data_IF_789522687031
#
_entry.id   IF_789522687031
#
_cell.length_a   1.000
_cell.length_b   1.000
_cell.length_c   1.000
_cell.angle_alpha   90.00
_cell.angle_beta   90.00
_cell.angle_gamma   90.00
#
_symmetry.space_group_name_H-M   'P 1'
#
loop_
_entity.id
_entity.type
_entity.pdbx_description
1 polymer ?
#
# COMPACT_ATOMS: atom_id res chain seq x y z
N UNK A 1 21.66 -8.57 -9.88
CA UNK A 1 20.67 -7.75 -9.75
C UNK A 1 19.63 -9.12 -9.10
N UNK A 2 19.21 -8.77 -7.75
CA UNK A 2 18.22 -9.30 -7.29
C UNK A 2 16.56 -9.55 -7.73
N UNK A 3 16.13 -10.43 -7.96
CA UNK A 3 14.53 -10.19 -8.44
C UNK A 3 13.62 -9.95 -7.33
N UNK A 4 12.70 -8.98 -7.25
CA UNK A 4 11.71 -8.88 -6.53
C UNK A 4 11.03 -10.10 -6.17
N UNK A 5 11.01 -9.99 -4.75
CA UNK A 5 10.27 -11.34 -4.46
C UNK A 5 9.00 -10.91 -3.28
N UNK A 6 7.87 -11.19 -4.14
CA UNK A 6 7.06 -10.24 -3.12
C UNK A 6 6.80 -11.06 -1.40
N UNK A 7 6.54 -10.10 -0.90
CA UNK A 7 6.41 -10.32 0.57
C UNK A 7 5.30 -10.61 1.43
N UNK A 8 4.81 -11.15 2.61
CA UNK A 8 3.71 -11.09 3.18
C UNK A 8 3.33 -9.75 3.28
N UNK A 9 3.63 -8.36 3.43
CA UNK A 9 3.74 -7.21 3.46
C UNK A 9 3.16 -7.08 2.31
N UNK A 10 3.70 -7.37 1.37
CA UNK A 10 3.01 -6.92 0.15
C UNK A 10 1.60 -7.75 -0.09
N UNK A 11 1.40 -8.91 -0.13
CA UNK A 11 0.20 -9.40 -0.16
C UNK A 11 -0.67 -8.62 1.12
N UNK A 12 -0.60 -8.65 2.02
CA UNK A 12 -1.69 -8.18 2.98
C UNK A 12 -1.73 -6.78 2.44
N UNK A 13 -0.97 -6.41 1.81
CA UNK A 13 -1.56 -4.69 1.39
C UNK A 13 -2.95 -4.92 0.47
N UNK A 14 -2.04 -5.65 -0.88
CA UNK A 14 -3.07 -6.18 -1.36
C UNK A 14 -4.08 -6.43 -1.48
N UNK A 15 -4.34 -8.22 -0.50
CA UNK A 15 -6.03 -7.90 0.01
C UNK A 15 -6.71 -6.87 0.69
N UNK A 16 -5.92 -5.93 1.32
CA UNK A 16 -6.55 -4.72 1.74
C UNK A 16 -7.49 -3.96 0.55
N UNK A 17 -6.57 -3.16 -0.37
CA UNK A 17 -6.76 -3.28 -1.45
C UNK A 17 -8.15 -3.78 -2.22
N UNK A 18 -8.04 -4.70 -2.30
CA UNK A 18 -9.30 -5.73 -2.97
C UNK A 18 -10.47 -5.59 -1.89
N UNK A 19 -10.12 -5.79 -0.78
CA UNK A 19 -11.41 -5.87 0.18
C UNK A 19 -12.18 -4.32 0.36
N UNK A 20 -11.16 -3.63 0.24
CA UNK A 20 -11.67 -2.09 -0.09
C UNK A 20 -12.58 -1.78 -1.22
N UNK A 21 -11.63 -2.29 -2.35
CA UNK A 21 -12.66 -2.09 -3.57
C UNK A 21 -14.06 -2.86 -3.99
N UNK A 22 -13.67 -3.79 -3.65
CA UNK A 22 -15.11 -4.56 -3.58
C UNK A 22 -16.12 -4.12 -2.55
N UNK A 23 -15.78 -3.50 -1.06
CA UNK A 23 -16.81 -3.15 -0.36
C UNK A 23 -17.49 -2.08 -1.12
N UNK A 24 -16.74 -1.06 -1.90
CA UNK A 24 -17.25 0.41 -2.46
C UNK A 24 -17.82 -0.06 -3.65
N UNK A 25 -17.66 -1.33 -4.09
CA UNK A 25 -18.22 -1.65 -5.26
C UNK A 25 -17.47 -1.07 -6.84
N UNK A 26 -16.35 -1.15 -6.58
CA UNK A 26 -15.60 -0.95 -7.66
C UNK A 26 -15.32 -1.96 -8.43
N UNK A 27 -14.86 -2.48 -9.78
CA UNK A 27 -14.05 -3.27 -10.33
C UNK A 27 -13.18 -3.00 -10.47
N UNK A 28 -12.06 -4.27 -10.79
CA UNK A 28 -10.51 -3.76 -11.35
C UNK A 28 -10.77 -2.67 -12.60
N UNK A 29 -11.04 -3.38 -13.55
CA UNK A 29 -11.28 -2.29 -14.98
C UNK A 29 -11.42 -0.61 -14.53
N UNK A 30 -12.64 -0.69 -13.22
CA UNK A 30 -13.06 0.91 -13.38
C UNK A 30 -11.72 1.67 -12.44
N UNK A 31 -11.58 1.24 -11.45
CA UNK A 31 -10.48 1.53 -10.37
C UNK A 31 -9.40 1.59 -10.99
N UNK A 32 -8.34 0.83 -11.84
CA UNK A 32 -7.66 0.79 -12.29
C UNK A 32 -7.87 2.24 -13.33
N UNK A 33 -8.61 2.81 -13.72
CA UNK A 33 -8.74 3.68 -14.87
C UNK A 33 -8.88 4.97 -13.89
N UNK A 34 -9.68 5.03 -12.65
CA UNK A 34 -9.65 6.03 -11.84
C UNK A 34 -8.19 6.55 -11.44
N UNK A 35 -7.46 5.52 -11.24
CA UNK A 35 -6.05 6.02 -10.62
C UNK A 35 -4.78 5.84 -11.41
N UNK A 36 -5.90 5.71 -12.71
CA UNK A 36 -4.30 6.02 -14.07
C UNK A 36 -3.16 4.41 -14.05
N UNK A 37 -3.59 3.39 -13.47
CA UNK A 37 -2.66 1.86 -13.08
C UNK A 37 -3.44 1.13 -14.21
N UNK A 38 -2.41 0.45 -15.02
CA UNK A 38 -2.89 -0.35 -15.76
C UNK A 38 -3.76 -1.59 -15.05
N UNK A 39 -4.68 -2.25 -15.91
CA UNK A 39 -5.19 -2.95 -15.27
C UNK A 39 -4.39 -4.35 -14.52
N UNK A 40 -3.31 -5.00 -15.36
CA UNK A 40 -2.44 -5.67 -15.52
C UNK A 40 -1.55 -5.35 -13.96
N UNK A 41 -1.23 -4.37 -14.56
CA UNK A 41 -0.68 -3.88 -12.85
C UNK A 41 -1.28 -4.13 -11.59
N UNK A 42 -2.49 -3.28 -12.07
CA UNK A 42 -3.40 -3.19 -10.70
C UNK A 42 -3.81 -4.56 -10.32
N UNK A 43 -4.24 -5.91 -10.50
CA UNK A 43 -4.32 -7.05 -10.34
C UNK A 43 -2.97 -7.14 -9.80
N UNK A 44 -1.94 -7.40 -10.28
CA UNK A 44 -0.75 -7.88 -9.63
C UNK A 44 -0.40 -7.51 -8.03
N UNK A 45 -0.97 -6.27 -8.11
CA UNK A 45 -1.16 -5.71 -6.74
C UNK A 45 -2.11 -6.14 -5.62
N UNK A 46 -2.99 -6.25 -6.02
CA UNK A 46 -4.11 -7.33 -5.33
C UNK A 46 -3.66 -8.56 -4.57
N UNK A 47 -3.05 -8.99 -5.89
CA UNK A 47 -2.39 -10.33 -5.86
C UNK A 47 -1.23 -10.44 -4.94
N UNK A 48 -0.39 -9.39 -4.36
CA UNK A 48 0.77 -9.19 -3.86
C UNK A 48 1.60 -9.65 -4.74
N UNK A 49 1.99 -9.87 -5.83
CA UNK A 49 2.60 -10.49 -6.80
C UNK A 49 3.82 -9.38 -7.12
N UNK A 50 3.02 -8.00 -6.86
CA UNK A 50 4.29 -7.26 -6.86
C UNK A 50 4.52 -6.27 -6.21
N UNK A 51 5.77 -5.67 -5.72
CA UNK A 51 5.49 -4.62 -4.73
C UNK A 51 4.70 -3.17 -5.13
N UNK A 52 4.01 -2.80 -4.31
CA UNK A 52 3.05 -1.19 -4.94
C UNK A 52 4.14 -0.29 -4.46
N UNK A 53 3.66 0.76 -6.02
CA UNK A 53 4.83 1.93 -5.61
C UNK A 53 3.85 2.76 -4.82
N UNK A 54 4.67 3.49 -4.00
CA UNK A 54 4.18 4.31 -2.82
C UNK A 54 2.98 5.69 -3.22
N UNK A 55 3.51 5.94 -4.73
CA UNK A 55 2.73 6.89 -5.04
C UNK A 55 1.13 6.67 -5.81
N UNK A 56 1.36 5.07 -6.51
CA UNK A 56 0.30 4.85 -6.65
C UNK A 56 -0.90 3.97 -5.09
N UNK A 57 -0.70 3.64 -4.40
CA UNK A 57 -0.88 3.61 -3.02
C UNK A 57 -1.54 4.65 -2.40
N UNK A 58 -1.06 6.12 -2.87
CA UNK A 58 -1.52 6.95 -1.82
C UNK A 58 -2.79 7.14 -3.33
N UNK A 59 -2.55 7.11 -4.34
CA UNK A 59 -3.90 7.42 -5.50
C UNK A 59 -5.00 6.49 -5.17
N UNK A 60 -4.77 5.25 -5.06
CA UNK A 60 -6.17 4.35 -4.34
C UNK A 60 -6.68 4.70 -3.28
N UNK A 61 -5.41 4.88 -2.27
CA UNK A 61 -6.15 5.42 -1.02
C UNK A 61 -7.22 6.83 -1.30
N UNK A 62 -6.41 7.63 -1.36
CA UNK A 62 -7.12 9.04 -1.77
C UNK A 62 -8.46 9.14 -2.71
N UNK A 63 -8.42 7.92 -3.68
CA UNK A 63 -9.44 7.59 -4.44
C UNK A 63 -10.45 6.93 -3.48
N UNK A 64 -10.46 6.42 -2.58
CA UNK A 64 -11.77 5.29 -1.99
C UNK A 64 -11.60 5.64 -1.16
N UNK A 65 -10.90 7.02 -0.70
CA UNK A 65 -11.05 7.85 0.91
C UNK A 65 -11.63 7.05 2.11
N UNK A 66 -10.10 6.46 1.93
CA UNK A 66 -9.59 5.42 2.74
C UNK A 66 -8.37 5.75 3.55
N UNK A 67 -8.05 5.93 5.05
CA UNK A 67 -6.47 6.58 5.36
C UNK A 67 -5.94 5.01 4.66
N UNK A 68 -4.56 6.06 4.33
CA UNK A 68 -3.13 4.94 4.11
C UNK A 68 -3.11 3.69 5.03
N UNK A 69 -3.30 4.29 6.73
CA UNK A 69 -3.18 3.20 7.78
C UNK A 69 -4.21 1.69 7.52
N UNK A 70 -5.54 2.01 6.38
CA UNK A 70 -6.28 1.00 7.09
C UNK A 70 -5.52 -0.10 6.08
N UNK A 71 -4.74 0.15 4.93
CA UNK A 71 -3.77 -0.71 3.97
C UNK A 71 -2.89 -1.05 5.00
N UNK A 72 -2.08 -1.09 5.90
CA UNK A 72 -1.20 -1.40 6.63
C UNK A 72 -1.52 -1.93 7.77
N UNK A 73 -2.87 -2.37 7.88
CA UNK A 73 -3.26 -2.34 9.81
C UNK A 73 -2.98 -3.93 9.83
N UNK A 74 -3.35 -4.91 8.75
CA UNK A 74 -2.38 -6.36 9.05
C UNK A 74 -1.19 -6.49 9.02
N UNK A 75 -0.33 -5.91 8.64
CA UNK A 75 0.82 -5.11 9.31
C UNK A 75 1.48 -5.06 9.86
N UNK A 76 0.82 -4.57 10.93
CA UNK A 76 0.76 -3.75 12.19
C UNK A 76 0.76 -4.82 13.12
N UNK A 77 0.31 -6.16 13.07
CA UNK A 77 -0.27 -6.95 13.84
C UNK A 77 0.37 -8.10 14.17
N UNK A 78 1.72 -7.98 12.70
CA UNK A 78 2.84 -9.27 12.93
C UNK A 78 3.19 -9.30 13.54
N UNK A 79 3.66 -10.55 14.77
CA UNK A 79 4.17 -9.90 15.83
C UNK A 79 5.84 -9.96 15.50
N UNK A 80 5.83 -10.69 14.39
CA UNK A 80 7.83 -11.20 13.71
C UNK A 80 7.88 -9.40 12.85
N UNK A 81 7.25 -8.36 12.91
CA UNK A 81 8.47 -7.21 12.40
C UNK A 81 9.59 -6.82 13.75
N UNK A 82 10.67 -6.54 12.58
CA UNK A 82 11.76 -6.60 13.66
C UNK A 82 12.20 -5.04 12.83
N UNK A 83 13.12 -4.30 13.78
CA UNK A 83 13.49 -3.15 12.78
C UNK A 83 14.23 -3.20 11.56
N UNK A 84 15.42 -4.15 11.92
CA UNK A 84 16.34 -4.39 10.04
C UNK A 84 15.16 -4.53 9.14
N UNK A 85 13.94 -5.24 9.29
CA UNK A 85 13.20 -5.22 8.10
C UNK A 85 12.23 -3.69 7.79
N UNK A 86 11.93 -2.84 9.16
CA UNK A 86 11.39 -1.97 8.37
C UNK A 86 12.43 -0.69 8.00
N UNK A 87 13.58 -1.01 8.34
CA UNK A 87 14.75 -0.09 8.43
C UNK A 87 15.05 -0.20 6.75
N UNK A 88 15.04 -1.48 6.29
CA UNK A 88 14.90 -1.71 4.71
C UNK A 88 13.91 -0.99 3.79
N UNK A 89 12.47 -1.41 4.37
CA UNK A 89 11.26 -0.90 3.52
C UNK A 89 11.46 0.87 3.70
N UNK A 90 12.42 1.79 4.67
CA UNK A 90 12.61 2.57 4.76
C UNK A 90 13.33 3.27 3.92
N UNK A 91 14.30 2.70 3.60
CA UNK A 91 15.82 3.06 2.85
C UNK A 91 15.45 2.74 1.50
N UNK A 92 14.32 1.81 0.86
CA UNK A 92 14.00 1.66 -0.29
C UNK A 92 12.74 3.05 -0.81
N UNK A 93 12.44 3.54 0.08
CA UNK A 93 11.89 4.92 -0.07
C UNK A 93 12.76 5.97 -0.84
N UNK A 94 11.70 7.05 -2.01
CA UNK A 94 12.62 8.15 -2.25
C UNK A 94 12.29 9.41 -0.75
N UNK A 95 12.94 10.20 -1.48
CA UNK A 95 12.26 11.74 -0.46
C UNK A 95 11.55 11.81 -0.28
N UNK A 96 10.65 11.93 -1.17
CA UNK A 96 9.34 12.88 -1.33
C UNK A 96 8.52 11.04 -0.99
N UNK A 97 8.71 10.08 -1.27
CA UNK A 97 7.93 9.06 -0.29
C UNK A 97 7.84 9.20 1.41
N UNK A 98 9.35 10.03 1.91
CA UNK A 98 9.61 9.31 2.74
C UNK A 98 8.79 10.82 3.55
N UNK A 99 8.93 11.46 2.95
CA UNK A 99 8.44 12.92 3.53
C UNK A 99 6.74 12.77 3.59
N UNK A 100 5.92 11.97 2.42
CA UNK A 100 4.53 11.93 2.87
C UNK A 100 3.84 11.80 3.50
N UNK A 101 4.83 10.31 3.73
CA UNK A 101 4.89 8.82 5.07
C UNK A 101 4.89 9.48 6.59
N UNK A 102 6.22 10.88 6.48
CA UNK A 102 5.87 10.87 7.42
C UNK A 102 5.10 11.99 8.46
N UNK A 103 4.81 12.41 7.06
CA UNK A 103 2.98 14.20 7.12
C UNK A 103 2.16 12.94 7.58
N UNK A 104 1.89 11.78 7.06
CA UNK A 104 0.60 10.92 7.56
C UNK A 104 0.81 10.36 8.58
N UNK A 105 2.08 10.02 9.53
CA UNK A 105 2.14 9.42 10.77
C UNK A 105 2.18 10.49 11.53
N UNK A 106 2.26 11.67 11.09
CA UNK A 106 2.39 13.06 12.50
C UNK A 106 0.55 13.32 12.17
N UNK A 107 -0.22 12.96 11.11
CA UNK A 107 -1.50 13.23 11.67
C UNK A 107 -2.49 12.52 12.18
N UNK A 108 -1.73 10.85 12.07
CA UNK A 108 -2.12 9.54 12.40
C UNK A 108 -2.04 9.79 14.20
N UNK A 109 -0.88 10.91 14.56
CA UNK A 109 -0.86 10.98 16.38
C UNK A 109 -1.62 11.95 16.59
N UNK A 110 -2.30 12.96 15.69
CA UNK A 110 -3.10 14.18 16.22
C UNK A 110 -4.60 13.60 16.32
N UNK A 111 -5.09 12.29 15.41
CA UNK A 111 -6.06 12.38 15.87
C UNK A 111 -6.72 10.88 16.81
N UNK A 112 -5.57 11.31 18.11
CA UNK A 112 -6.06 10.33 19.20
C UNK A 112 -6.54 10.76 20.16
#
# INVERSE_FOLDING_TARGET
MAKFVPTNVDRLIGQRIQRKRKELGYTVEKLSEFVNISQPQFSRYERGTNKINMSHLVAIATFLKTPISYFFADCMELAEWNHDELDRYWQELTTPQKTMLVAFLKELKKTD
#
